data_IF_420690332221
#
_entry.id   IF_420690332221
#
_cell.length_a   1.000
_cell.length_b   1.000
_cell.length_c   1.000
_cell.angle_alpha   90.00
_cell.angle_beta   90.00
_cell.angle_gamma   90.00
#
_symmetry.space_group_name_H-M   'P 1'
#
loop_
_entity.id
_entity.type
_entity.pdbx_description
1 polymer ?
#
# COMPACT_ATOMS: atom_id res chain seq x y z
N UNK A 1 25.47 -6.43 -36.35
CA UNK A 1 24.07 -7.08 -35.67
C UNK A 1 24.76 -7.02 -33.93
N UNK A 2 24.26 -5.44 -33.64
CA UNK A 2 24.66 -5.31 -31.82
C UNK A 2 23.04 -6.07 -31.37
N UNK A 3 23.07 -6.72 -30.84
CA UNK A 3 21.96 -7.30 -29.87
C UNK A 3 21.68 -6.31 -28.72
N UNK A 4 20.62 -5.39 -29.13
CA UNK A 4 19.63 -4.81 -28.05
C UNK A 4 19.37 -5.70 -26.93
N UNK A 5 20.34 -5.42 -25.89
CA UNK A 5 20.12 -6.12 -24.69
C UNK A 5 19.75 -5.65 -23.56
N UNK A 6 18.02 -5.18 -23.86
CA UNK A 6 17.01 -4.68 -22.84
C UNK A 6 15.22 -4.93 -23.04
N UNK A 7 14.68 -5.47 -22.60
CA UNK A 7 14.61 -5.34 -20.58
C UNK A 7 14.11 -6.71 -19.92
N UNK A 8 15.04 -6.99 -19.38
CA UNK A 8 14.79 -8.07 -19.01
C UNK A 8 13.93 -7.97 -17.56
N UNK A 9 13.70 -6.45 -17.09
CA UNK A 9 13.14 -5.79 -16.10
C UNK A 9 11.54 -5.85 -17.08
N UNK A 10 11.20 -5.91 -18.40
CA UNK A 10 9.78 -5.17 -18.41
C UNK A 10 9.28 -6.86 -18.47
N UNK A 11 9.98 -7.84 -19.26
CA UNK A 11 9.24 -9.25 -19.26
C UNK A 11 8.72 -9.52 -17.75
N UNK A 12 9.67 -9.43 -16.69
CA UNK A 12 9.54 -9.13 -15.18
C UNK A 12 7.84 -9.13 -15.11
N UNK A 13 8.52 -7.71 -14.92
CA UNK A 13 6.89 -6.78 -14.48
C UNK A 13 5.57 -6.82 -15.17
N UNK A 14 5.74 -7.45 -16.26
CA UNK A 14 4.41 -8.44 -16.96
C UNK A 14 3.73 -9.47 -16.47
N UNK A 15 4.93 -10.28 -16.01
CA UNK A 15 4.79 -11.83 -14.81
C UNK A 15 3.58 -11.34 -13.99
N UNK A 16 4.65 -10.42 -13.26
CA UNK A 16 4.02 -9.98 -12.02
C UNK A 16 2.67 -9.18 -11.89
N UNK A 17 2.40 -8.16 -12.50
CA UNK A 17 1.13 -7.68 -13.37
C UNK A 17 -0.15 -8.09 -13.03
N UNK A 18 0.20 -9.59 -13.40
CA UNK A 18 -0.73 -10.56 -13.33
C UNK A 18 -1.37 -10.72 -11.65
N UNK A 19 -0.60 -10.65 -10.79
CA UNK A 19 -0.40 -11.20 -9.41
C UNK A 19 -1.09 -9.44 -8.86
N UNK A 20 -0.43 -8.36 -9.42
CA UNK A 20 -0.46 -6.86 -8.90
C UNK A 20 -1.68 -6.66 -9.10
N UNK A 21 -2.43 -6.66 -10.04
CA UNK A 21 -4.10 -6.40 -10.34
C UNK A 21 -5.48 -6.83 -9.26
N UNK A 22 -4.94 -8.13 -9.00
CA UNK A 22 -6.08 -8.64 -8.11
C UNK A 22 -5.55 -8.38 -7.00
N UNK A 23 -4.35 -8.49 -6.03
CA UNK A 23 -3.92 -7.20 -5.16
C UNK A 23 -3.79 -5.67 -4.98
N UNK A 24 -4.12 -5.66 -5.96
CA UNK A 24 -4.89 -3.89 -6.11
C UNK A 24 -6.58 -4.09 -6.19
N UNK A 25 -7.03 -4.43 -6.83
CA UNK A 25 -8.25 -4.42 -6.47
C UNK A 25 -8.95 -4.69 -5.13
N UNK A 26 -8.10 -6.12 -4.62
CA UNK A 26 -8.58 -6.57 -2.75
C UNK A 26 -8.23 -4.66 -2.20
N UNK A 27 -7.44 -4.56 -2.20
CA UNK A 27 -7.01 -3.48 -1.78
C UNK A 27 -8.18 -2.27 -1.41
N UNK A 28 -8.13 -1.89 -2.83
CA UNK A 28 -9.20 -0.77 -3.23
C UNK A 28 -10.75 -1.44 -2.67
N UNK A 29 -10.88 -2.86 -2.93
CA UNK A 29 -12.36 -2.99 -1.73
C UNK A 29 -12.18 -2.67 -0.48
N UNK A 30 -10.92 -3.38 0.11
CA UNK A 30 -10.93 -2.88 1.69
C UNK A 30 -10.81 -1.58 1.65
N UNK A 31 -10.14 -0.68 1.32
CA UNK A 31 -10.07 0.56 1.86
C UNK A 31 -11.94 1.34 1.13
N UNK A 32 -12.59 1.20 0.24
CA UNK A 32 -14.00 1.00 0.34
C UNK A 32 -15.06 0.80 1.52
N UNK A 33 -14.59 -0.66 2.02
CA UNK A 33 -15.08 -1.10 2.76
C UNK A 33 -15.15 0.05 4.54
N UNK A 34 -13.88 0.26 4.67
CA UNK A 34 -13.51 1.18 5.72
C UNK A 34 -14.06 2.29 5.53
N UNK A 35 -13.79 2.73 4.79
CA UNK A 35 -14.22 3.96 4.00
C UNK A 35 -16.25 3.95 4.02
N UNK A 36 -16.85 3.22 3.68
CA UNK A 36 -17.93 3.41 3.95
C UNK A 36 -18.51 2.85 5.42
N UNK A 37 -18.12 2.23 5.85
CA UNK A 37 -18.09 1.73 7.62
C UNK A 37 -17.59 2.61 8.37
N UNK A 38 -16.79 3.92 8.38
CA UNK A 38 -16.84 4.77 8.71
C UNK A 38 -17.67 5.96 8.50
N UNK A 39 -18.18 6.09 7.42
CA UNK A 39 -19.48 6.93 6.93
C UNK A 39 -20.74 6.92 7.58
N UNK A 40 -21.04 5.01 7.56
CA UNK A 40 -22.12 4.75 8.15
C UNK A 40 -22.32 5.07 9.65
N UNK A 41 -21.40 4.36 10.41
CA UNK A 41 -21.16 4.38 11.79
C UNK A 41 -20.46 5.57 12.53
N UNK A 42 -19.49 6.95 12.10
CA UNK A 42 -19.31 7.36 12.61
C UNK A 42 -17.99 6.97 13.71
N UNK A 43 -17.68 5.65 13.80
CA UNK A 43 -17.19 5.05 15.12
C UNK A 43 -15.86 5.43 14.80
N UNK A 44 -14.90 5.63 16.18
CA UNK A 44 -13.75 6.14 16.04
C UNK A 44 -13.00 7.48 16.13
N UNK A 45 -13.49 7.81 15.06
CA UNK A 45 -13.66 9.65 14.95
C UNK A 45 -12.30 9.80 14.34
N UNK A 46 -12.10 11.09 13.75
CA UNK A 46 -11.52 11.26 12.32
C UNK A 46 -9.53 10.72 12.43
N UNK A 47 -9.51 10.20 13.65
CA UNK A 47 -8.36 10.44 13.77
C UNK A 47 -8.12 8.65 13.50
N UNK A 48 -8.77 7.73 13.93
CA UNK A 48 -8.78 6.62 13.64
C UNK A 48 -9.40 6.25 12.00
N UNK A 49 -9.97 6.37 11.19
CA UNK A 49 -9.92 7.02 10.09
C UNK A 49 -8.78 7.42 9.38
N UNK A 50 -7.79 8.23 9.84
CA UNK A 50 -7.16 8.72 9.29
C UNK A 50 -5.54 7.97 9.52
N UNK A 51 -5.34 7.58 10.72
CA UNK A 51 -4.31 6.32 10.61
C UNK A 51 -4.63 5.20 9.79
N UNK A 52 -5.75 4.32 9.64
CA UNK A 52 -5.99 3.42 9.17
C UNK A 52 -6.09 3.85 7.44
N UNK A 53 -6.44 5.04 6.97
CA UNK A 53 -6.74 5.04 5.33
C UNK A 53 -5.57 5.57 4.58
N UNK A 54 -4.63 6.11 5.73
CA UNK A 54 -3.13 7.10 4.94
C UNK A 54 -2.68 6.35 4.69
N UNK A 55 -2.00 4.74 5.53
CA UNK A 55 -1.26 3.64 5.14
C UNK A 55 -1.48 3.23 4.21
N UNK A 56 -3.26 2.70 4.19
CA UNK A 56 -3.89 1.94 2.75
C UNK A 56 -3.73 2.73 1.91
N UNK A 57 -3.84 4.01 1.67
CA UNK A 57 -3.73 4.92 0.47
C UNK A 57 -2.55 4.69 -0.41
N UNK A 58 -0.84 5.11 0.71
CA UNK A 58 -0.30 4.74 0.38
C UNK A 58 0.37 2.89 -0.36
N UNK A 59 -0.28 2.07 -0.19
CA UNK A 59 -0.33 0.52 -0.25
C UNK A 59 -1.21 0.76 -1.57
N UNK A 60 -2.30 1.50 -1.74
CA UNK A 60 -2.67 1.55 -3.23
C UNK A 60 -1.75 2.19 -4.42
N UNK A 61 -1.72 3.37 -3.58
CA UNK A 61 -0.73 3.95 -4.58
C UNK A 61 0.93 3.36 -5.55
N UNK A 62 1.48 2.83 -4.17
CA UNK A 62 2.63 1.70 -4.56
C UNK A 62 1.99 0.70 -5.60
N UNK A 63 1.14 0.12 -5.47
CA UNK A 63 0.82 -0.72 -6.31
C UNK A 63 0.10 0.02 -7.16
N UNK A 64 -0.77 0.70 -7.76
CA UNK A 64 -0.90 1.22 -8.83
C UNK A 64 0.17 1.97 -9.73
N UNK A 65 1.54 1.97 -9.62
CA UNK A 65 1.90 2.41 -9.80
C UNK A 65 3.00 1.31 -10.88
N UNK A 66 2.78 -0.14 -10.17
CA UNK A 66 3.61 -1.37 -10.68
C UNK A 66 2.05 -1.83 -11.84
N UNK A 67 0.75 -1.46 -11.67
CA UNK A 67 0.17 -1.80 -12.53
C UNK A 67 -0.14 -0.52 -13.30
N UNK A 68 0.38 0.36 -13.16
CA UNK A 68 0.92 1.84 -14.33
C UNK A 68 1.87 1.58 -15.11
N UNK A 69 2.78 0.48 -14.38
CA UNK A 69 4.01 0.26 -15.23
C UNK A 69 5.32 1.32 -15.26
N UNK A 70 4.62 2.43 -14.44
CA UNK A 70 5.71 3.06 -13.77
C UNK A 70 5.99 2.44 -12.45
N UNK A 71 8.04 3.13 -12.13
CA UNK A 71 8.57 2.74 -11.02
C UNK A 71 8.09 3.68 -10.00
N UNK A 72 8.06 3.60 -8.53
CA UNK A 72 7.95 4.54 -7.77
C UNK A 72 9.36 5.69 -7.99
N UNK A 73 10.15 4.65 -7.69
CA UNK A 73 11.14 5.35 -7.77
C UNK A 73 12.36 5.25 -9.05
N UNK A 74 12.00 5.82 -10.17
CA UNK A 74 12.91 5.75 -11.35
C UNK A 74 13.93 5.87 -11.93
N UNK A 75 14.68 6.41 -11.08
CA UNK A 75 16.30 6.19 -11.01
C UNK A 75 16.94 5.29 -10.07
N UNK A 76 16.01 4.36 -9.55
CA UNK A 76 16.63 3.36 -9.33
C UNK A 76 16.10 2.02 -9.44
N UNK A 77 17.07 1.04 -9.31
CA UNK A 77 16.75 -0.81 -10.26
C UNK A 77 16.00 -1.24 -9.62
N UNK A 78 15.15 -1.86 -10.96
CA UNK A 78 13.80 -2.92 -10.72
C UNK A 78 13.71 -3.31 -9.47
N UNK A 79 15.07 -4.39 -8.63
CA UNK A 79 15.37 -5.07 -8.01
C UNK A 79 15.03 -4.22 -6.60
N UNK A 80 15.33 -3.15 -6.65
CA UNK A 80 15.51 -2.11 -5.56
C UNK A 80 14.48 -1.65 -5.21
N UNK A 81 13.34 -1.36 -6.32
CA UNK A 81 12.27 -0.72 -6.52
C UNK A 81 11.14 -2.14 -5.66
N UNK A 82 11.68 -2.96 -5.62
CA UNK A 82 10.58 -4.14 -5.58
C UNK A 82 11.19 -4.09 -3.78
N UNK A 83 12.24 -4.06 -3.67
CA UNK A 83 12.70 -4.31 -2.36
C UNK A 83 12.09 -3.05 -1.05
N UNK A 84 12.22 -2.43 -1.51
CA UNK A 84 11.63 -0.90 -0.71
C UNK A 84 10.25 -0.79 -0.71
N UNK A 85 9.53 -1.41 -2.01
CA UNK A 85 7.98 -1.09 -1.63
C UNK A 85 7.35 -2.60 -1.19
N UNK A 86 8.28 -3.57 -0.77
CA UNK A 86 7.72 -4.35 0.17
C UNK A 86 7.77 -3.45 1.42
N UNK A 87 9.01 -3.65 1.59
CA UNK A 87 9.22 -2.83 3.24
C UNK A 87 8.88 -1.90 3.72
N UNK A 88 8.23 -0.67 2.75
CA UNK A 88 6.78 0.41 2.90
C UNK A 88 5.71 -0.47 3.12
N UNK A 89 5.30 -1.22 2.44
CA UNK A 89 3.78 -2.39 2.45
C UNK A 89 4.27 -2.99 3.33
N UNK A 90 4.92 -3.66 4.06
CA UNK A 90 4.70 -3.99 5.49
C UNK A 90 5.09 -3.01 6.44
N UNK A 91 5.35 -2.48 6.42
CA UNK A 91 5.53 -1.06 7.89
C UNK A 91 4.04 -0.32 7.64
N UNK A 92 3.22 -0.18 6.53
CA UNK A 92 2.01 0.67 6.39
C UNK A 92 1.23 -0.86 6.98
N UNK A 93 0.97 -2.26 6.60
CA UNK A 93 0.63 -3.00 7.43
C UNK A 93 0.55 -3.37 8.75
N UNK A 94 2.15 -3.19 9.33
CA UNK A 94 2.45 -3.03 10.82
C UNK A 94 1.73 -1.78 11.57
N UNK A 95 2.13 -0.70 11.27
CA UNK A 95 0.84 0.38 11.24
C UNK A 95 -0.02 0.42 11.60
N UNK A 96 -0.90 -0.28 10.41
CA UNK A 96 -2.26 -0.03 10.95
C UNK A 96 -3.45 -1.33 11.94
N UNK A 97 -2.32 -2.20 12.16
CA UNK A 97 -2.42 -3.50 12.87
C UNK A 97 -2.14 -2.70 14.72
N UNK A 98 -0.83 -2.00 14.56
CA UNK A 98 -0.60 -1.48 16.05
C UNK A 98 -1.51 -0.39 16.48
N UNK A 99 -1.63 0.39 15.21
CA UNK A 99 -2.37 1.61 15.93
C UNK A 99 -3.96 1.71 15.78
N UNK A 100 -4.34 0.30 15.43
CA UNK A 100 -5.70 0.38 15.62
C UNK A 100 -5.99 -0.99 16.88
N UNK A 101 -5.01 -1.64 17.31
CA UNK A 101 -4.96 -2.39 18.57
C UNK A 101 -5.22 -1.51 19.50
N UNK A 102 -3.97 -0.36 19.60
CA UNK A 102 -3.65 -0.10 20.20
C UNK A 102 -4.17 1.56 20.70
N UNK A 103 -5.16 2.00 19.92
CA UNK A 103 -5.84 3.01 19.71
C UNK A 103 -6.11 3.27 21.11
N UNK A 104 -7.42 2.57 21.64
CA UNK A 104 -7.64 2.73 22.76
C UNK A 104 -7.08 3.52 24.09
N UNK A 105 -5.78 2.45 24.12
CA UNK A 105 -4.72 2.51 25.14
C UNK A 105 -3.90 3.63 24.92
N UNK A 106 -3.71 4.21 23.85
CA UNK A 106 -3.08 5.59 23.56
C UNK A 106 -4.13 6.52 23.86
N UNK A 107 -4.95 6.92 23.41
CA UNK A 107 -6.15 8.10 23.78
C UNK A 107 -6.53 8.12 25.00
N UNK A 108 -7.23 6.69 25.38
CA UNK A 108 -8.13 6.81 26.61
C UNK A 108 -6.61 6.32 27.96
N UNK A 109 -5.69 5.82 28.10
CA UNK A 109 -4.85 5.26 29.15
C UNK A 109 -3.62 6.07 29.36
N UNK A 110 -3.14 6.68 28.19
CA UNK A 110 -1.56 7.28 28.08
C UNK A 110 -1.95 8.90 27.54
N UNK A 111 -2.25 9.46 26.74
CA UNK A 111 -3.06 10.59 26.49
C UNK A 111 -3.65 11.73 27.28
N UNK A 112 -4.12 11.35 28.54
CA UNK A 112 -5.07 11.76 29.51
C UNK A 112 -5.16 10.86 30.52
#
# INVERSE_FOLDING_TARGET
MEKNELPDGANSLAGIRKFLIPCYLIATIVYLAFSLHYFTTGLGGTMLLAVTLVPLAYVLWVLQSFVAGELPYPRLGFKLNIAIACAYIAMCIFSIIYMRVEFDALIYDRAG
#
